data_IF_634603113875
#
_entry.id   IF_634603113875
#
_cell.length_a   1.000
_cell.length_b   1.000
_cell.length_c   1.000
_cell.angle_alpha   90.00
_cell.angle_beta   90.00
_cell.angle_gamma   90.00
#
_symmetry.space_group_name_H-M   'P 1'
#
loop_
_entity.id
_entity.type
_entity.pdbx_description
1 polymer ?
#
# COMPACT_ATOMS: atom_id res chain seq x y z
N UNK A 1 -22.86 -1.75 25.77
CA UNK A 1 -22.16 -1.87 24.42
C UNK A 1 -21.05 -0.67 24.49
N UNK A 2 -19.88 -0.89 24.75
CA UNK A 2 -18.92 0.37 24.68
C UNK A 2 -19.34 1.11 23.05
N UNK A 3 -19.38 2.34 23.54
CA UNK A 3 -19.56 3.00 22.06
C UNK A 3 -18.28 2.98 20.97
N UNK A 4 -18.33 2.74 20.15
CA UNK A 4 -18.00 2.42 18.99
C UNK A 4 -17.03 3.59 18.67
N UNK A 5 -15.74 4.03 19.33
CA UNK A 5 -14.88 4.93 18.77
C UNK A 5 -15.21 5.62 17.65
N UNK A 6 -15.87 6.92 17.38
CA UNK A 6 -16.12 7.40 16.03
C UNK A 6 -14.44 7.79 15.80
N UNK A 7 -13.41 6.88 15.08
CA UNK A 7 -12.02 6.99 14.39
C UNK A 7 -12.32 6.67 13.39
N UNK A 8 -11.68 7.45 12.44
CA UNK A 8 -10.99 7.53 10.91
C UNK A 8 -9.54 6.33 10.86
N UNK A 9 -10.02 5.20 10.38
CA UNK A 9 -8.45 4.47 10.50
C UNK A 9 -7.98 4.83 8.86
N UNK A 10 -6.90 4.69 8.58
CA UNK A 10 -6.10 4.50 7.61
C UNK A 10 -5.84 3.16 6.82
N UNK A 11 -6.53 2.93 5.71
CA UNK A 11 -6.33 1.33 4.81
C UNK A 11 -5.26 1.20 3.91
N UNK A 12 -4.31 0.76 4.00
CA UNK A 12 -3.34 0.77 2.54
C UNK A 12 -3.70 -0.20 1.84
N UNK A 13 -3.56 -0.24 0.57
CA UNK A 13 -2.74 -1.55 -0.35
C UNK A 13 -1.70 -1.01 -1.54
N UNK A 14 -0.44 -1.61 -1.18
CA UNK A 14 0.56 -1.25 -2.06
C UNK A 14 0.46 -2.08 -3.31
N UNK A 15 -0.40 -2.52 -3.86
CA UNK A 15 -0.82 -3.66 -4.95
C UNK A 15 -2.04 -3.67 -5.16
N UNK A 16 -3.12 -2.81 -5.16
CA UNK A 16 -4.38 -2.80 -5.32
C UNK A 16 -5.16 -3.48 -6.41
N UNK A 17 -4.69 -3.54 -7.66
CA UNK A 17 -5.48 -3.87 -8.51
C UNK A 17 -6.35 -3.04 -9.20
N UNK A 18 -7.19 -4.15 -8.76
CA UNK A 18 -9.03 -3.70 -8.94
C UNK A 18 -9.38 -3.14 -7.67
N UNK A 19 -9.02 -3.11 -6.59
CA UNK A 19 -9.08 -2.62 -5.38
C UNK A 19 -10.28 -3.10 -4.65
N UNK A 20 -10.80 -4.03 -4.65
CA UNK A 20 -12.07 -4.94 -4.23
C UNK A 20 -11.50 -5.33 -2.91
N UNK A 21 -10.57 -5.93 -2.61
CA UNK A 21 -10.37 -5.81 -1.12
C UNK A 21 -9.91 -5.02 -0.29
N UNK A 22 -9.39 -3.92 -0.55
CA UNK A 22 -9.27 -2.78 0.20
C UNK A 22 -10.90 -2.06 0.01
N UNK A 23 -11.72 -2.13 -0.95
CA UNK A 23 -12.88 -1.27 -0.73
C UNK A 23 -13.81 -2.38 0.18
N UNK A 24 -13.89 -4.19 0.23
CA UNK A 24 -14.11 -4.93 1.20
C UNK A 24 -14.27 -4.59 2.87
N UNK A 25 -12.44 -3.90 2.99
CA UNK A 25 -12.26 -3.96 3.95
C UNK A 25 -12.68 -2.70 4.81
N UNK A 26 -12.63 -1.73 4.09
CA UNK A 26 -13.28 -0.21 3.99
C UNK A 26 -14.79 0.19 4.26
N UNK A 27 -15.81 -1.42 3.31
CA UNK A 27 -16.82 -1.07 4.00
C UNK A 27 -17.09 -1.90 4.99
N UNK A 28 -16.31 -3.01 5.96
CA UNK A 28 -16.16 -4.08 6.73
C UNK A 28 -15.98 -3.37 8.31
N UNK A 29 -15.52 -2.26 8.22
CA UNK A 29 -15.29 -0.73 8.88
C UNK A 29 -16.60 -0.20 9.20
N UNK A 30 -17.46 -0.01 8.11
CA UNK A 30 -18.84 0.92 8.00
C UNK A 30 -18.16 2.20 8.26
N UNK A 31 -20.17 2.85 8.55
CA UNK A 31 -19.78 4.40 8.99
C UNK A 31 -20.02 4.71 10.23
N UNK A 32 -19.51 5.90 10.73
CA UNK A 32 -19.46 6.83 12.15
C UNK A 32 -20.14 7.52 11.45
N UNK A 33 -20.19 9.32 12.48
CA UNK A 33 -21.58 9.70 13.18
C UNK A 33 -21.37 10.29 12.10
N UNK A 34 -20.12 11.11 10.84
CA UNK A 34 -19.63 11.65 10.33
C UNK A 34 -19.59 11.06 8.88
N UNK A 35 -19.79 10.06 8.56
CA UNK A 35 -19.29 9.25 7.08
C UNK A 35 -18.12 8.36 7.64
N UNK A 36 -18.38 7.57 6.38
CA UNK A 36 -17.33 6.14 6.38
C UNK A 36 -16.01 6.70 7.29
N UNK A 37 -15.72 5.29 7.84
CA UNK A 37 -14.83 5.21 9.23
C UNK A 37 -12.90 4.54 8.35
N UNK A 38 -13.46 5.27 6.92
CA UNK A 38 -11.71 4.32 5.99
C UNK A 38 -11.23 5.30 4.96
N UNK A 39 -10.24 5.86 5.30
CA UNK A 39 -9.59 6.80 3.89
C UNK A 39 -8.70 5.37 3.75
N UNK A 40 -8.72 5.72 2.44
CA UNK A 40 -8.17 4.37 1.51
C UNK A 40 -7.25 4.83 1.13
N UNK A 41 -5.61 4.22 0.67
CA UNK A 41 -4.55 4.89 0.34
C UNK A 41 -4.28 3.74 -0.38
N UNK A 42 -3.70 3.44 -2.02
CA UNK A 42 -3.45 2.55 -2.75
C UNK A 42 -2.30 3.18 -3.52
N UNK A 43 -1.36 2.01 -4.34
CA UNK A 43 -0.47 2.62 -4.97
C UNK A 43 -0.47 0.88 -6.14
N UNK A 44 -0.24 0.96 -7.60
CA UNK A 44 -0.55 0.23 -8.39
C UNK A 44 0.30 0.40 -9.88
N UNK A 45 1.35 -0.51 -9.92
CA UNK A 45 1.82 -0.11 -11.25
C UNK A 45 1.05 0.06 -13.07
N UNK A 46 -0.07 -0.83 -12.65
CA UNK A 46 -1.09 -0.47 -13.97
C UNK A 46 -2.21 0.92 -13.92
N UNK A 47 -1.91 1.38 -14.71
CA UNK A 47 -2.81 2.55 -15.21
C UNK A 47 -4.53 2.43 -15.22
N UNK A 48 -4.41 1.18 -16.00
CA UNK A 48 -5.68 0.23 -16.04
C UNK A 48 -6.68 0.48 -15.12
N UNK A 49 -5.60 -0.63 -13.97
CA UNK A 49 -6.05 -0.77 -12.39
C UNK A 49 -6.27 0.39 -11.53
N UNK A 50 -5.60 0.76 -11.68
CA UNK A 50 -5.69 2.83 -10.90
C UNK A 50 -7.02 3.04 -11.36
N UNK A 51 -7.36 3.76 -12.69
CA UNK A 51 -8.10 3.37 -13.17
C UNK A 51 -9.72 3.15 -13.13
N UNK A 52 -9.80 1.92 -12.76
CA UNK A 52 -10.41 1.09 -12.46
C UNK A 52 -10.88 1.32 -11.28
N UNK A 53 -10.11 0.94 -10.55
CA UNK A 53 -10.10 1.75 -9.11
C UNK A 53 -11.10 3.13 -8.25
N UNK A 54 -10.62 3.70 -9.08
CA UNK A 54 -10.76 5.46 -9.11
C UNK A 54 -12.72 5.29 -9.48
N UNK A 55 -12.65 4.66 -10.06
CA UNK A 55 -14.48 4.50 -11.06
C UNK A 55 -14.95 3.43 -9.49
N UNK A 56 -14.56 2.54 -9.28
CA UNK A 56 -15.23 1.72 -7.78
C UNK A 56 -15.26 2.60 -6.86
N UNK A 57 -14.11 3.65 -6.07
CA UNK A 57 -14.47 4.67 -5.10
C UNK A 57 -15.14 5.02 -5.58
N UNK A 58 -15.66 5.95 -6.60
CA UNK A 58 -16.60 6.87 -6.78
C UNK A 58 -18.33 6.50 -6.75
N UNK A 59 -17.95 4.75 -7.44
CA UNK A 59 -19.23 4.28 -6.90
C UNK A 59 -19.84 4.19 -5.37
N UNK A 60 -18.77 3.54 -4.86
CA UNK A 60 -19.05 3.41 -3.47
C UNK A 60 -18.88 4.46 -2.29
N UNK A 61 -18.91 5.61 -2.81
CA UNK A 61 -18.92 7.39 -2.36
C UNK A 61 -17.82 7.43 -1.40
N UNK A 62 -16.63 6.56 -1.23
CA UNK A 62 -15.53 6.70 -0.98
C UNK A 62 -14.37 7.86 -1.87
N UNK A 63 -15.37 9.25 -1.85
CA UNK A 63 -14.71 10.04 -2.80
C UNK A 63 -13.69 11.25 -2.25
N UNK A 64 -12.99 10.94 -0.75
CA UNK A 64 -12.40 11.58 -0.13
C UNK A 64 -11.13 11.05 -0.14
N UNK A 65 -11.14 9.77 -0.75
CA UNK A 65 -10.26 8.57 -0.87
C UNK A 65 -9.24 8.87 -2.31
N UNK A 66 -9.91 9.72 -3.33
CA UNK A 66 -9.38 9.52 -5.00
C UNK A 66 -8.14 10.35 -5.08
N UNK A 67 -7.59 11.10 -4.17
CA UNK A 67 -6.35 12.03 -4.16
C UNK A 67 -5.46 10.58 -3.88
N UNK A 68 -5.84 9.84 -3.24
CA UNK A 68 -5.03 8.90 -2.51
C UNK A 68 -4.75 7.86 -3.41
N UNK A 69 -5.26 7.59 -4.65
CA UNK A 69 -5.07 6.72 -5.73
C UNK A 69 -3.99 6.66 -6.33
N UNK A 70 -2.64 5.95 -6.35
CA UNK A 70 -1.60 6.49 -7.22
C UNK A 70 -0.87 5.23 -8.43
N UNK A 71 -1.10 6.11 -9.28
CA UNK A 71 0.18 4.88 -10.16
C UNK A 71 1.68 5.21 -10.02
N UNK A 72 2.08 3.94 -9.74
CA UNK A 72 3.49 3.72 -9.70
C UNK A 72 3.88 2.35 -8.96
N UNK A 73 5.59 2.12 -9.39
CA UNK A 73 6.00 0.96 -8.76
C UNK A 73 6.58 1.31 -6.82
N UNK A 74 4.92 0.69 -6.16
CA UNK A 74 5.65 0.84 -4.82
C UNK A 74 6.68 0.52 -4.33
N UNK A 75 7.78 -0.69 -5.10
CA UNK A 75 8.64 -0.96 -4.58
C UNK A 75 9.59 0.15 -4.42
N UNK A 76 9.66 0.44 -5.76
CA UNK A 76 11.01 1.43 -5.86
C UNK A 76 10.53 2.80 -5.47
N UNK A 77 9.17 3.16 -5.44
CA UNK A 77 9.22 4.66 -5.28
C UNK A 77 7.76 5.19 -4.61
N UNK A 78 7.82 4.88 -3.08
CA UNK A 78 6.17 4.23 -2.83
C UNK A 78 5.82 5.82 -2.58
N UNK A 79 4.39 6.31 -2.91
CA UNK A 79 4.40 7.75 -3.36
C UNK A 79 3.17 8.23 -1.86
N UNK A 80 3.23 7.27 -0.61
CA UNK A 80 2.48 7.77 0.68
C UNK A 80 3.85 8.05 1.99
N UNK A 81 4.00 9.16 2.22
CA UNK A 81 4.60 9.58 2.90
C UNK A 81 4.38 10.55 4.25
N UNK A 82 4.78 10.45 5.84
CA UNK A 82 4.38 11.06 6.51
C UNK A 82 3.73 11.97 6.25
N UNK A 83 4.69 12.87 5.73
CA UNK A 83 4.17 14.39 5.08
C UNK A 83 3.92 14.22 3.63
N UNK A 84 2.73 14.62 3.22
CA UNK A 84 2.25 14.54 1.77
C UNK A 84 3.55 15.05 0.90
N UNK A 85 4.25 14.30 -0.48
CA UNK A 85 5.30 14.86 -1.46
C UNK A 85 6.56 15.08 -0.59
N UNK A 86 6.52 14.63 0.11
CA UNK A 86 8.01 14.74 1.00
C UNK A 86 8.44 13.40 1.28
N UNK A 87 9.30 12.91 0.32
CA UNK A 87 10.23 11.45 0.88
C UNK A 87 11.24 11.65 1.71
N UNK A 88 11.41 12.53 2.34
CA UNK A 88 12.41 12.70 3.46
C UNK A 88 11.52 12.90 4.90
N UNK A 89 10.27 12.39 5.22
CA UNK A 89 9.43 12.63 6.19
C UNK A 89 9.50 10.81 6.39
N UNK A 90 9.55 9.83 5.39
CA UNK A 90 9.85 8.58 5.65
C UNK A 90 8.38 8.19 5.05
N UNK A 91 8.45 6.52 4.64
CA UNK A 91 6.84 6.09 3.87
C UNK A 91 6.31 6.15 5.80
N UNK A 92 5.08 6.17 4.82
CA UNK A 92 3.54 6.54 5.88
C UNK A 92 3.49 5.37 6.26
N UNK A 93 2.82 5.11 7.18
CA UNK A 93 2.65 3.74 8.30
C UNK A 93 1.29 4.24 8.72
N UNK A 94 0.10 2.92 8.62
CA UNK A 94 -1.29 2.74 8.23
C UNK A 94 -1.81 1.75 9.70
N UNK A 95 -2.88 2.40 9.35
CA UNK A 95 -3.73 1.13 10.52
C UNK A 95 -4.38 -0.35 9.92
N UNK A 96 -4.80 -0.16 8.96
CA UNK A 96 -4.53 -1.69 8.38
C UNK A 96 -3.90 -2.01 7.01
N UNK A 97 -3.67 -2.79 6.48
CA UNK A 97 -3.00 -2.83 5.03
C UNK A 97 -3.38 -4.24 4.83
N UNK A 98 -4.15 -4.20 3.54
CA UNK A 98 -4.48 -5.53 2.66
C UNK A 98 -3.69 -5.49 1.51
N UNK A 99 -3.16 -6.69 0.77
CA UNK A 99 -2.39 -6.74 -0.60
C UNK A 99 -2.92 -7.78 -1.02
N UNK A 100 -2.68 -7.92 -2.60
CA UNK A 100 -2.85 -8.94 -3.10
C UNK A 100 -1.94 -8.89 -3.83
N UNK A 101 -0.21 -8.67 -3.77
CA UNK A 101 0.50 -8.57 -4.42
C UNK A 101 1.07 -9.72 -5.82
N UNK A 102 1.47 -9.74 -6.80
CA UNK A 102 1.73 -10.53 -8.07
C UNK A 102 2.47 -11.22 -7.19
N UNK A 103 2.02 -12.74 -7.51
CA UNK A 103 3.22 -13.86 -7.00
C UNK A 103 4.37 -14.37 -7.92
N UNK A 104 4.46 -13.82 -9.23
CA UNK A 104 5.01 -13.82 -10.11
C UNK A 104 5.43 -12.55 -10.86
N UNK A 105 6.12 -11.79 -10.97
CA UNK A 105 6.14 -10.30 -11.49
C UNK A 105 7.94 -10.56 -12.21
N UNK A 106 8.19 -9.95 -13.22
CA UNK A 106 9.14 -9.79 -13.62
C UNK A 106 9.53 -8.17 -12.70
N UNK A 107 10.79 -8.62 -12.46
CA UNK A 107 11.43 -7.00 -11.56
C UNK A 107 12.64 -6.45 -12.05
N UNK A 108 13.17 -7.71 -12.86
CA UNK A 108 14.59 -7.18 -13.23
C UNK A 108 14.72 -5.91 -13.36
N UNK A 109 14.13 -4.92 -14.41
CA UNK A 109 14.34 -3.89 -15.10
C UNK A 109 14.66 -2.94 -12.89
N UNK A 110 13.86 -3.31 -12.26
CA UNK A 110 13.83 -1.87 -11.26
C UNK A 110 14.95 -2.91 -10.25
N UNK A 111 15.00 -3.76 -9.74
CA UNK A 111 15.89 -4.33 -8.93
C UNK A 111 16.72 -3.65 -8.03
N UNK A 112 17.87 -3.41 -9.41
CA UNK A 112 18.72 -3.39 -8.91
C UNK A 112 18.96 -1.52 -7.96
N UNK A 113 17.74 -0.54 -8.93
CA UNK A 113 17.60 0.68 -8.84
C UNK A 113 16.87 0.23 -6.95
N UNK A 114 15.84 -0.61 -6.84
CA UNK A 114 15.51 -1.01 -5.32
C UNK A 114 16.17 -0.70 -4.57
N UNK A 115 17.33 -2.02 -4.74
CA UNK A 115 18.30 -2.29 -3.83
C UNK A 115 19.28 -0.71 -3.69
N UNK A 116 19.63 -0.30 -4.40
CA UNK A 116 20.34 1.13 -4.49
C UNK A 116 19.55 1.83 -3.96
N UNK A 117 18.36 2.12 -3.71
CA UNK A 117 17.87 3.45 -3.47
C UNK A 117 17.29 3.30 -1.81
N UNK A 118 16.77 1.73 -1.32
CA UNK A 118 16.60 1.49 0.13
C UNK A 118 17.93 0.79 0.65
N UNK A 119 19.30 1.18 0.09
CA UNK A 119 20.41 0.39 0.91
C UNK A 119 20.95 0.55 1.85
N UNK A 120 20.32 2.00 2.38
CA UNK A 120 21.04 2.51 3.30
C UNK A 120 19.13 2.61 4.91
N UNK A 121 18.48 1.55 4.51
CA UNK A 121 17.33 1.31 5.77
C UNK A 121 17.32 0.24 5.96
N UNK A 122 16.40 -0.11 6.62
CA UNK A 122 16.06 -1.57 7.06
C UNK A 122 14.95 -2.20 6.33
N UNK A 123 13.98 -1.36 5.42
CA UNK A 123 12.89 -1.67 4.83
C UNK A 123 13.12 -2.73 4.01
N UNK A 124 13.92 -3.27 3.43
CA UNK A 124 14.67 -4.96 2.84
C UNK A 124 15.23 -5.59 4.46
N UNK A 125 15.01 -5.69 5.48
CA UNK A 125 15.87 -6.52 6.05
C UNK A 125 15.84 -8.26 6.00
N UNK A 126 15.54 -8.66 4.86
CA UNK A 126 15.66 -9.99 4.63
C UNK A 126 16.15 -10.10 3.44
N UNK A 127 16.93 -8.60 2.84
CA UNK A 127 17.21 -8.53 1.33
C UNK A 127 16.15 -8.65 0.21
N UNK A 128 16.95 -8.74 -0.83
CA UNK A 128 15.81 -8.76 -2.43
C UNK A 128 16.49 -9.76 -3.22
N UNK A 129 15.70 -10.18 -3.88
CA UNK A 129 15.77 -11.47 -4.59
C UNK A 129 16.82 -11.47 -5.84
N UNK A 130 17.70 -12.43 -6.10
CA UNK A 130 18.24 -12.38 -7.29
C UNK A 130 17.63 -12.52 -8.62
N UNK A 131 17.78 -12.09 -9.47
CA UNK A 131 17.38 -11.84 -11.11
C UNK A 131 17.85 -13.22 -11.42
N UNK A 132 16.86 -13.97 -11.81
CA UNK A 132 17.17 -15.62 -12.26
C UNK A 132 17.72 -15.25 -13.54
N UNK A 133 18.40 -16.59 -14.25
CA UNK A 133 18.76 -16.72 -15.45
C UNK A 133 18.23 -17.17 -16.65
N UNK A 134 17.29 -17.45 -15.94
CA UNK A 134 15.72 -18.03 -17.07
C UNK A 134 14.72 -17.99 -16.91
N UNK A 135 14.11 -17.68 -15.89
CA UNK A 135 12.31 -17.51 -15.38
C UNK A 135 12.45 -16.45 -14.56
N UNK A 136 12.45 -15.41 -15.61
CA UNK A 136 12.43 -13.70 -14.50
C UNK A 136 11.17 -13.41 -13.93
N UNK A 137 10.26 -13.91 -14.36
CA UNK A 137 8.58 -14.09 -13.84
C UNK A 137 8.46 -15.26 -12.64
N UNK A 138 9.23 -15.91 -12.27
CA UNK A 138 9.46 -16.83 -11.28
C UNK A 138 10.45 -15.71 -10.45
N UNK A 139 10.79 -14.43 -10.23
CA UNK A 139 10.91 -14.00 -9.16
C UNK A 139 10.47 -13.46 -7.98
N UNK A 140 11.33 -14.01 -6.86
CA UNK A 140 9.96 -14.11 -5.59
C UNK A 140 9.93 -12.44 -4.74
N UNK A 141 9.24 -11.73 -5.95
CA UNK A 141 8.93 -10.36 -5.37
C UNK A 141 7.83 -9.74 -4.31
N UNK A 142 7.01 -11.43 -4.27
CA UNK A 142 5.91 -11.18 -3.11
C UNK A 142 6.84 -10.92 -1.71
N UNK A 143 8.22 -11.35 -1.50
CA UNK A 143 9.33 -11.11 -0.20
C UNK A 143 9.25 -9.78 -0.29
N UNK A 144 9.39 -9.17 -1.37
CA UNK A 144 9.41 -7.35 -1.29
C UNK A 144 8.05 -6.87 -0.15
N UNK A 145 7.77 -7.39 -1.67
CA UNK A 145 6.00 -6.56 -0.74
C UNK A 145 5.76 -7.20 0.88
N UNK A 146 5.73 -8.34 1.07
CA UNK A 146 5.39 -8.79 2.88
C UNK A 146 6.44 -8.11 3.69
N UNK A 147 7.91 -7.42 3.13
CA UNK A 147 8.77 -6.72 3.73
C UNK A 147 8.20 -4.94 3.90
N UNK A 148 7.77 -4.47 2.77
CA UNK A 148 7.02 -3.20 2.32
C UNK A 148 5.87 -2.76 3.47
N UNK A 149 5.04 -4.33 3.23
CA UNK A 149 4.09 -4.06 4.51
C UNK A 149 4.13 -4.41 5.80
N UNK A 150 5.03 -4.99 6.47
CA UNK A 150 5.62 -4.99 7.44
C UNK A 150 6.38 -3.04 7.93
N UNK A 151 7.08 -2.79 6.90
CA UNK A 151 7.57 -1.48 6.96
C UNK A 151 6.52 -0.09 7.38
N UNK A 152 5.58 -0.22 6.26
CA UNK A 152 4.19 0.63 6.59
C UNK A 152 3.11 -0.20 7.43
N UNK A 153 2.79 -0.80 8.38
CA UNK A 153 1.90 -0.93 9.37
C UNK A 153 2.58 -0.50 10.76
N UNK A 154 1.49 0.59 11.62
CA UNK A 154 1.79 1.14 12.20
C UNK A 154 2.17 0.10 13.54
N UNK A 155 2.79 -0.02 14.66
CA UNK A 155 2.86 -0.73 15.57
C UNK A 155 1.38 -0.28 16.54
N UNK A 156 1.03 -1.51 16.56
CA UNK A 156 -0.42 -1.96 17.40
C UNK A 156 0.08 -1.55 18.63
N UNK A 157 -0.20 -0.45 19.61
CA UNK A 157 -0.48 -0.28 20.72
C UNK A 157 0.47 0.95 21.33
N UNK A 158 1.72 1.69 20.44
CA UNK A 158 1.96 3.19 20.87
C UNK A 158 1.13 4.37 20.12
N UNK A 159 -0.16 4.78 21.12
CA UNK A 159 -0.67 6.07 20.84
C UNK A 159 0.13 6.62 21.49
N UNK A 160 1.00 7.77 20.74
CA UNK A 160 1.58 8.82 21.59
C UNK A 160 1.21 9.46 22.13
N UNK A 161 1.51 9.55 23.87
CA UNK A 161 1.37 10.22 25.00
C UNK A 161 1.13 11.88 24.71
#
# INVERSE_FOLDING_TARGET
>A
MTPVEDKMYEVYDPSAGSGSLVLHLANELGEGSFGDRAIVYTQDISSKSTRFLRLNLMLNGLTNSLDNIIEGDTLLSPAHYNTPHEPSSGVKQFDYITSNPPFKMDFSATRNEIEKTWQDTDRFFAGIPNVPNKKKESMAIYLCFIQHILWSLKEMGKQPL
#
